data_IF_783051656873
#
_entry.id   IF_783051656873
#
_cell.length_a   1.000
_cell.length_b   1.000
_cell.length_c   1.000
_cell.angle_alpha   90.00
_cell.angle_beta   90.00
_cell.angle_gamma   90.00
#
_symmetry.space_group_name_H-M   'P 1'
#
loop_
_entity.id
_entity.type
_entity.pdbx_description
1 polymer ?
#
# COMPACT_ATOMS: atom_id res chain seq x y z
N UNK A 1 9.00 -11.90 -13.74
CA UNK A 1 7.71 -12.72 -13.37
C UNK A 1 6.58 -11.70 -13.16
N UNK A 2 5.93 -11.32 -13.48
CA UNK A 2 4.86 -10.04 -13.98
C UNK A 2 3.93 -10.15 -12.85
N UNK A 3 3.70 -9.41 -11.84
CA UNK A 3 2.77 -10.12 -10.62
C UNK A 3 1.43 -9.52 -11.30
N UNK A 4 0.50 -10.29 -10.38
CA UNK A 4 -1.25 -10.19 -11.38
C UNK A 4 -1.21 -9.04 -10.48
N UNK A 5 -2.40 -7.84 -10.61
CA UNK A 5 -3.48 -7.28 -9.33
C UNK A 5 -3.86 -8.19 -8.07
N UNK A 6 -4.50 -9.78 -8.32
CA UNK A 6 -4.82 -10.01 -7.58
C UNK A 6 -3.60 -10.48 -6.25
N UNK A 7 -2.64 -11.10 -7.30
CA UNK A 7 -1.31 -11.39 -6.14
C UNK A 7 -1.17 -10.14 -5.29
N UNK A 8 -0.80 -8.68 -5.82
CA UNK A 8 -0.25 -7.73 -4.82
C UNK A 8 -1.36 -7.65 -3.98
N UNK A 9 -2.98 -7.75 -4.04
CA UNK A 9 -4.10 -7.44 -3.24
C UNK A 9 -3.90 -8.34 -2.23
N UNK A 10 -3.95 -9.89 -2.53
CA UNK A 10 -3.48 -10.56 -1.68
C UNK A 10 -2.55 -10.69 -0.50
N UNK A 11 -1.12 -10.31 -1.09
CA UNK A 11 0.31 -10.30 -0.12
C UNK A 11 -0.25 -8.81 1.01
N UNK A 12 -0.36 -8.06 -0.09
CA UNK A 12 -0.69 -6.22 0.04
C UNK A 12 -1.94 -6.23 1.88
N UNK A 13 -3.08 -6.99 1.49
CA UNK A 13 -4.35 -7.04 2.65
C UNK A 13 -3.62 -7.97 4.21
N UNK A 14 -2.26 -8.84 4.30
CA UNK A 14 -1.60 -8.89 5.27
C UNK A 14 -1.14 -8.37 5.77
N UNK A 15 0.04 -7.42 5.16
CA UNK A 15 1.00 -6.42 5.85
C UNK A 15 -0.31 -5.50 6.38
N UNK A 16 -1.10 -4.99 5.48
CA UNK A 16 -2.13 -3.46 6.18
C UNK A 16 -2.40 -4.49 7.40
N UNK A 17 -3.33 -5.50 6.99
CA UNK A 17 -3.92 -6.24 8.36
C UNK A 17 -2.87 -5.96 9.35
N UNK A 18 -1.89 -6.82 9.31
CA UNK A 18 -1.15 -7.08 10.82
C UNK A 18 -0.38 -5.35 10.65
N UNK A 19 -0.48 -4.19 10.01
CA UNK A 19 0.43 -3.25 11.10
C UNK A 19 -0.52 -2.13 11.42
N UNK A 20 -2.19 -2.44 10.64
CA UNK A 20 -3.39 -1.68 10.91
C UNK A 20 -3.21 -1.96 12.60
N UNK A 21 -3.69 -3.74 12.82
CA UNK A 21 -4.03 -4.48 14.08
C UNK A 21 -2.48 -4.05 14.97
N UNK A 22 -1.20 -3.76 14.68
CA UNK A 22 -0.42 -3.38 15.27
C UNK A 22 0.07 -2.04 16.18
N UNK A 23 -0.92 -0.92 15.11
CA UNK A 23 -0.47 0.28 15.42
C UNK A 23 -1.79 0.54 16.01
N UNK A 24 -3.29 -0.18 16.42
CA UNK A 24 -4.05 0.01 16.94
C UNK A 24 -3.99 -0.21 18.08
N UNK A 25 -3.37 -1.29 18.54
CA UNK A 25 -3.51 -2.18 19.93
C UNK A 25 -2.11 -1.68 20.48
N UNK A 26 -0.86 -1.51 19.90
CA UNK A 26 0.28 -1.77 20.37
C UNK A 26 1.43 -0.27 19.67
N UNK A 27 0.43 0.72 20.46
CA UNK A 27 0.73 2.05 19.91
C UNK A 27 2.53 2.84 20.58
N UNK A 28 2.44 2.34 21.80
CA UNK A 28 3.70 2.49 22.40
C UNK A 28 4.44 1.44 22.06
N UNK A 29 4.61 0.06 22.19
CA UNK A 29 5.63 -0.88 21.67
C UNK A 29 6.32 -0.75 20.18
N UNK A 30 5.40 0.06 19.02
CA UNK A 30 5.45 0.21 17.32
C UNK A 30 6.37 1.61 17.84
N UNK A 31 5.74 2.66 18.54
CA UNK A 31 6.32 3.95 18.46
C UNK A 31 7.99 4.11 19.21
N UNK A 32 8.44 2.82 20.32
CA UNK A 32 9.49 2.51 20.96
C UNK A 32 10.88 2.07 19.79
N UNK A 33 10.15 1.13 19.31
CA UNK A 33 10.57 0.79 17.90
C UNK A 33 11.53 2.24 17.63
N UNK A 34 10.75 3.12 17.01
CA UNK A 34 10.74 4.00 16.11
C UNK A 34 11.99 4.99 16.90
N UNK A 35 11.54 5.55 18.19
CA UNK A 35 12.04 6.57 18.83
C UNK A 35 12.20 6.13 20.79
N UNK A 36 13.05 5.03 20.88
CA UNK A 36 13.20 4.27 22.14
C UNK A 36 12.92 5.17 23.75
N UNK A 37 13.26 5.85 23.06
CA UNK A 37 13.06 7.38 24.33
C UNK A 37 12.55 8.62 24.59
N UNK A 38 11.12 8.47 24.11
CA UNK A 38 10.30 9.60 23.51
C UNK A 38 8.83 8.79 24.34
N UNK A 39 8.49 9.35 25.26
CA UNK A 39 7.09 9.46 25.53
C UNK A 39 5.95 10.14 24.63
N UNK A 40 5.05 9.18 24.28
CA UNK A 40 4.06 10.23 22.83
C UNK A 40 2.71 10.74 23.83
N UNK A 41 2.76 11.58 23.64
CA UNK A 41 1.03 12.15 24.17
C UNK A 41 0.03 11.57 23.59
N UNK A 42 -1.03 12.01 24.30
CA UNK A 42 -2.12 11.07 24.36
C UNK A 42 -3.03 11.26 22.53
N UNK A 43 -2.51 12.86 22.56
CA UNK A 43 -2.92 13.10 21.30
C UNK A 43 -2.26 12.56 20.24
N UNK A 44 -0.81 11.93 19.65
CA UNK A 44 -0.23 11.55 19.16
C UNK A 44 -0.66 10.10 19.36
N UNK A 45 -0.90 9.30 20.60
CA UNK A 45 -1.56 7.61 20.26
C UNK A 45 -2.50 7.91 19.61
N UNK A 46 -3.63 8.80 20.05
CA UNK A 46 -5.14 8.58 19.66
C UNK A 46 -4.90 8.81 17.57
N UNK A 47 -3.61 9.28 17.57
CA UNK A 47 -3.42 9.88 15.65
C UNK A 47 -3.24 8.40 15.74
N UNK A 48 -2.29 7.85 16.20
CA UNK A 48 -1.58 6.24 15.48
C UNK A 48 -2.54 5.08 15.62
N UNK A 49 -3.22 5.00 16.45
CA UNK A 49 -4.83 4.45 16.73
C UNK A 49 -5.44 4.58 15.47
N UNK A 50 -5.65 5.71 15.44
CA UNK A 50 -6.87 6.61 14.02
C UNK A 50 -6.31 5.97 12.85
N UNK A 51 -4.88 6.06 12.19
CA UNK A 51 -4.66 5.63 11.28
C UNK A 51 -4.44 4.14 11.24
N UNK A 52 -4.07 2.90 12.50
CA UNK A 52 -4.36 1.86 12.24
C UNK A 52 -5.53 1.00 11.82
N UNK A 53 -6.85 1.86 12.41
CA UNK A 53 -8.14 1.79 11.98
C UNK A 53 -8.34 2.00 10.37
N UNK A 54 -8.02 2.86 10.10
CA UNK A 54 -7.89 3.66 8.89
C UNK A 54 -7.31 2.15 7.74
N UNK A 55 -6.12 1.87 8.41
CA UNK A 55 -5.57 0.89 7.86
C UNK A 55 -6.29 -0.44 7.77
N UNK A 56 -6.73 -1.04 8.41
CA UNK A 56 -7.73 -1.93 8.49
C UNK A 56 -8.62 -1.85 7.72
N UNK A 57 -9.39 -0.57 7.84
CA UNK A 57 -10.69 -0.87 6.65
C UNK A 57 -9.68 -0.95 5.37
N UNK A 58 -8.66 -0.32 4.68
CA UNK A 58 -8.03 -0.14 3.53
C UNK A 58 -7.44 -2.15 3.31
N UNK A 59 -7.05 -2.52 4.54
CA UNK A 59 -6.91 -3.88 4.54
C UNK A 59 -8.17 -5.21 3.98
N UNK A 60 -9.45 -4.48 4.31
CA UNK A 60 -10.24 -5.02 4.21
C UNK A 60 -11.10 -5.01 2.63
N UNK A 61 -11.12 -3.79 1.91
CA UNK A 61 -11.11 -3.64 0.77
C UNK A 61 -10.12 -4.37 -0.18
N UNK A 62 -8.94 -4.12 0.31
CA UNK A 62 -8.08 -4.93 -0.58
C UNK A 62 -8.08 -6.43 -0.31
N UNK A 63 -8.97 -7.14 0.58
CA UNK A 63 -9.15 -8.23 0.98
C UNK A 63 -10.26 -8.90 -0.27
N UNK A 64 -11.16 -7.73 -0.17
CA UNK A 64 -12.24 -7.96 -1.15
C UNK A 64 -12.66 -7.83 -2.94
N UNK A 65 -10.90 -7.30 -3.31
CA UNK A 65 -10.68 -6.07 -4.26
C UNK A 65 -10.90 -7.65 -5.06
N UNK A 66 -10.33 -8.72 -4.97
CA UNK A 66 -10.53 -9.67 -6.16
C UNK A 66 -11.25 -10.33 -6.38
N UNK A 67 -12.73 -9.47 -5.57
CA UNK A 67 -13.99 -10.59 -5.45
C UNK A 67 -14.59 -9.32 -6.91
N UNK A 68 -14.26 -8.49 -6.76
CA UNK A 68 -14.95 -7.43 -8.06
C UNK A 68 -14.71 -7.52 -9.18
N UNK A 69 -15.24 -6.56 -10.07
CA UNK A 69 -15.08 -6.35 -11.63
C UNK A 69 -13.31 -6.14 -11.88
N UNK A 70 -12.90 -6.60 -13.11
CA UNK A 70 -11.41 -6.42 -13.38
C UNK A 70 -11.34 -4.83 -13.54
N UNK A 71 -12.29 -4.43 -14.20
CA UNK A 71 -12.17 -2.84 -13.95
C UNK A 71 -12.06 -1.93 -12.30
N UNK A 72 -13.46 -2.21 -11.68
CA UNK A 72 -12.99 -1.96 -9.81
C UNK A 72 -11.36 -2.15 -9.93
N UNK A 73 -11.12 -3.29 -10.13
CA UNK A 73 -9.63 -3.94 -9.28
C UNK A 73 -8.86 -3.11 -9.71
N UNK A 74 -8.84 -2.37 -11.07
CA UNK A 74 -7.75 -1.76 -11.73
C UNK A 74 -7.71 -0.32 -11.35
N UNK A 75 -9.01 0.48 -10.87
CA UNK A 75 -9.55 1.52 -10.58
C UNK A 75 -8.74 1.74 -8.58
N UNK A 76 -9.23 0.55 -7.98
CA UNK A 76 -8.67 0.38 -6.61
C UNK A 76 -6.97 0.23 -6.73
N UNK A 77 -6.32 -0.18 -7.52
CA UNK A 77 -5.28 -0.45 -8.09
C UNK A 77 -4.32 0.47 -7.98
N UNK A 78 -5.19 1.64 -8.97
CA UNK A 78 -4.90 2.93 -9.44
C UNK A 78 -4.31 3.94 -8.19
N UNK A 79 -5.98 3.95 -7.66
CA UNK A 79 -6.04 4.71 -6.03
C UNK A 79 -4.69 4.55 -5.53
N UNK A 80 -5.01 3.38 -5.00
CA UNK A 80 -3.36 2.69 -4.22
C UNK A 80 -2.40 3.00 -4.85
N UNK A 81 -1.61 3.03 -6.15
CA UNK A 81 -0.69 3.62 -6.41
C UNK A 81 -0.17 4.63 -6.51
N UNK A 82 -1.34 5.53 -6.10
CA UNK A 82 -1.53 7.06 -6.70
C UNK A 82 -0.76 7.53 -5.13
N UNK A 83 -1.50 6.84 -4.15
CA UNK A 83 -1.67 7.18 -2.52
C UNK A 83 0.08 6.44 -1.88
N UNK A 84 0.03 5.55 -2.39
CA UNK A 84 2.08 5.09 -1.90
C UNK A 84 2.88 6.12 -3.14
N UNK A 85 2.40 6.53 -4.11
CA UNK A 85 3.62 7.32 -4.97
C UNK A 85 3.54 8.71 -4.42
N UNK A 86 1.87 9.13 -3.69
CA UNK A 86 2.19 10.27 -2.90
C UNK A 86 3.06 10.36 -1.24
N UNK A 87 2.91 9.11 -0.70
CA UNK A 87 3.70 8.68 0.42
C UNK A 87 5.24 8.26 0.40
N UNK A 88 5.18 8.28 -0.73
CA UNK A 88 6.50 7.86 -1.01
C UNK A 88 7.87 9.15 -0.73
N UNK A 89 7.05 9.99 -2.35
CA UNK A 89 6.87 11.62 -2.21
C UNK A 89 7.69 12.50 -0.79
N UNK A 90 6.81 12.33 0.01
CA UNK A 90 6.46 12.75 1.26
C UNK A 90 7.09 12.35 2.16
N UNK A 91 7.70 11.20 1.75
CA UNK A 91 8.90 10.69 3.04
C UNK A 91 10.04 10.80 2.63
N UNK A 92 10.13 10.87 1.19
CA UNK A 92 11.38 11.48 0.62
C UNK A 92 11.92 12.82 1.05
N UNK A 93 11.17 14.14 1.00
CA UNK A 93 10.93 15.17 0.97
C UNK A 93 11.48 14.97 2.34
N UNK A 94 10.54 14.58 3.71
CA UNK A 94 11.16 14.56 4.93
C UNK A 94 12.70 14.10 5.18
N UNK A 95 12.99 13.42 4.08
CA UNK A 95 14.28 12.54 4.39
C UNK A 95 15.80 13.70 3.65
N UNK A 96 15.18 14.31 2.99
CA UNK A 96 16.40 15.68 2.42
C UNK A 96 16.18 16.56 2.95
N UNK A 97 14.90 16.92 3.66
CA UNK A 97 14.70 18.81 3.80
C UNK A 97 14.66 18.99 5.39
N UNK A 98 14.80 17.75 5.90
CA UNK A 98 15.19 18.06 7.76
C UNK A 98 16.74 18.29 8.13
N UNK A 99 16.67 19.43 8.49
CA UNK A 99 17.88 19.49 8.85
C UNK A 99 18.33 19.15 10.36
N UNK A 100 19.08 18.46 10.19
CA UNK A 100 19.83 17.56 11.47
C UNK A 100 18.25 16.38 12.33
N UNK A 101 18.25 15.67 11.51
CA UNK A 101 17.05 14.65 12.33
C UNK A 101 18.02 13.94 13.28
N UNK A 102 17.95 13.19 14.47
CA UNK A 102 18.71 12.14 15.07
C UNK A 102 19.15 11.12 13.95
N UNK A 103 19.97 10.37 14.16
CA UNK A 103 20.63 9.70 13.10
C UNK A 103 19.48 8.70 12.47
N UNK A 104 19.04 8.06 13.65
CA UNK A 104 17.71 6.91 13.19
C UNK A 104 16.61 7.24 12.61
N UNK A 105 15.97 8.61 13.56
CA UNK A 105 15.18 9.26 12.95
C UNK A 105 15.10 9.19 11.21
N UNK A 106 16.33 10.00 10.87
CA UNK A 106 16.28 9.77 9.13
C UNK A 106 16.38 8.50 8.50
N UNK A 107 17.04 7.39 9.08
CA UNK A 107 17.31 5.89 8.38
C UNK A 107 15.33 5.71 8.25
N UNK A 108 15.01 5.49 9.36
CA UNK A 108 13.57 5.12 9.41
C UNK A 108 12.51 5.87 8.60
N UNK A 109 12.46 7.01 8.49
CA UNK A 109 12.28 8.12 7.36
C UNK A 109 12.27 7.41 5.62
N UNK A 110 13.27 7.24 5.37
CA UNK A 110 14.14 6.80 4.27
C UNK A 110 13.59 5.30 3.87
N UNK A 111 13.54 4.34 5.32
CA UNK A 111 13.05 3.03 5.00
C UNK A 111 11.49 3.13 4.80
N UNK A 112 10.82 3.91 5.73
CA UNK A 112 9.30 3.70 5.32
C UNK A 112 8.86 4.36 4.31
N UNK A 113 9.37 5.36 3.69
CA UNK A 113 9.18 5.73 1.89
C UNK A 113 10.07 4.69 0.99
N UNK A 114 10.93 4.02 1.29
CA UNK A 114 11.25 3.07 0.49
C UNK A 114 10.06 1.83 0.23
N UNK A 115 9.80 1.71 1.68
CA UNK A 115 8.76 0.60 1.70
C UNK A 115 7.19 0.88 1.01
N UNK A 116 7.09 2.11 1.10
CA UNK A 116 5.72 2.93 0.65
C UNK A 116 6.09 2.39 -1.35
N UNK A 117 7.04 2.77 -1.72
CA UNK A 117 8.09 2.84 -3.17
C UNK A 117 7.88 1.62 -3.55
N UNK A 118 8.06 0.88 -2.89
CA UNK A 118 8.19 -0.73 -3.35
C UNK A 118 6.46 -1.44 -3.39
N UNK A 119 5.68 -0.38 -2.53
CA UNK A 119 4.37 -1.23 -2.81
C UNK A 119 4.06 -0.79 -3.83
N UNK A 120 4.11 1.03 -4.23
CA UNK A 120 3.71 1.75 -5.33
C UNK A 120 4.20 0.83 -6.79
N UNK A 121 5.23 0.74 -6.72
CA UNK A 121 6.04 -0.57 -8.25
C UNK A 121 5.41 -1.56 -7.88
N UNK A 122 4.76 -2.51 -6.96
CA UNK A 122 4.08 -3.52 -6.91
C UNK A 122 2.91 -3.45 -7.61
N UNK A 123 2.12 -2.23 -7.48
CA UNK A 123 0.97 -1.80 -8.18
C UNK A 123 1.17 -1.48 -9.27
N UNK A 124 2.14 -0.53 -10.00
CA UNK A 124 2.51 0.14 -10.90
C UNK A 124 2.46 -1.34 -12.28
N UNK A 125 3.61 -1.44 -11.56
CA UNK A 125 3.94 -3.44 -12.34
C UNK A 125 2.99 -4.32 -12.47
N UNK A 126 1.93 -4.23 -11.55
CA UNK A 126 0.98 -4.97 -11.90
C UNK A 126 -0.16 -4.64 -13.00
N UNK A 127 -0.86 -3.45 -12.65
CA UNK A 127 -1.22 -2.51 -13.86
C UNK A 127 -0.76 -2.42 -14.93
N UNK A 128 0.45 -2.23 -15.56
CA UNK A 128 0.86 -2.65 -16.30
C UNK A 128 1.31 -3.78 -17.39
N UNK A 129 1.66 -4.64 -16.45
CA UNK A 129 1.28 -6.32 -17.17
C UNK A 129 -0.05 -6.59 -17.19
N UNK A 130 -0.53 -6.09 -17.56
CA UNK A 130 -2.41 -6.48 -18.36
C UNK A 130 -2.25 -7.95 -18.79
N UNK A 131 -2.62 -9.22 -18.64
CA UNK A 131 -3.46 -9.95 -19.43
C UNK A 131 -3.99 -9.80 -20.54
N UNK A 132 -2.99 -10.29 -21.78
CA UNK A 132 -3.07 -10.20 -22.72
C UNK A 132 -4.03 -11.05 -23.46
N UNK A 133 -4.75 -11.80 -22.89
CA UNK A 133 -6.01 -12.81 -22.88
C UNK A 133 -7.15 -12.44 -23.11
N UNK A 134 -7.45 -11.44 -21.99
CA UNK A 134 -8.84 -10.96 -22.55
C UNK A 134 -9.57 -10.48 -23.98
N UNK A 135 -8.25 -9.57 -24.40
CA UNK A 135 -8.17 -8.74 -25.80
C UNK A 135 -8.43 -10.51 -27.14
N UNK A 136 -7.50 -10.95 -26.51
CA UNK A 136 -7.80 -12.39 -27.29
C UNK A 136 -9.23 -13.05 -27.46
N UNK A 137 -9.76 -13.10 -26.54
CA UNK A 137 -11.18 -13.60 -25.82
C UNK A 137 -11.63 -13.13 -26.27
N UNK A 138 -11.98 -12.01 -25.95
CA UNK A 138 -12.96 -11.18 -26.78
C UNK A 138 -13.32 -11.13 -28.53
N UNK A 139 -11.77 -11.11 -29.12
CA UNK A 139 -11.82 -11.29 -30.29
C UNK A 139 -12.15 -12.81 -31.10
N UNK A 140 -12.07 -13.55 -30.76
CA UNK A 140 -12.50 -15.04 -31.04
C UNK A 140 -14.09 -15.45 -30.50
N UNK A 141 -14.52 -14.70 -29.68
CA UNK A 141 -16.33 -14.71 -29.73
C UNK A 141 -16.67 -13.78 -30.00
N UNK A 142 -16.14 -12.76 -31.04
CA UNK A 142 -16.90 -11.81 -32.18
C UNK A 142 -16.45 -12.33 -33.39
N UNK A 143 -16.19 -13.13 -33.74
CA UNK A 143 -16.30 -13.98 -35.12
C UNK A 143 -17.06 -14.56 -35.31
N UNK A 144 -18.46 -13.57 -36.51
CA UNK A 144 -19.52 -14.71 -36.77
C UNK A 144 -19.08 -16.10 -37.46
N UNK A 145 -19.48 -17.00 -36.70
CA UNK A 145 -19.22 -18.33 -37.96
C UNK A 145 -20.13 -18.16 -38.94
N UNK A 146 -19.56 -18.01 -39.94
CA UNK A 146 -19.73 -17.61 -41.53
C UNK A 146 -20.04 -19.32 -41.88
N UNK A 147 -21.10 -19.87 -41.57
CA UNK A 147 -21.69 -21.35 -42.48
C UNK A 147 -22.23 -21.19 -43.61
#
# INVERSE_FOLDING_TARGET
MLWSLTTVFRAHRFVAGASGLLLLLLPKPVMQVFCPKRSLPDEEKLVIRSWGIFVLAVATIVHKAPSFSFETQQDIGRTLAACFSGLTALYAKEAICMYRPAPGFRAQVAFTGALFGGIALAYITALISRPYNEDKLKRTVSQPFIV
#
